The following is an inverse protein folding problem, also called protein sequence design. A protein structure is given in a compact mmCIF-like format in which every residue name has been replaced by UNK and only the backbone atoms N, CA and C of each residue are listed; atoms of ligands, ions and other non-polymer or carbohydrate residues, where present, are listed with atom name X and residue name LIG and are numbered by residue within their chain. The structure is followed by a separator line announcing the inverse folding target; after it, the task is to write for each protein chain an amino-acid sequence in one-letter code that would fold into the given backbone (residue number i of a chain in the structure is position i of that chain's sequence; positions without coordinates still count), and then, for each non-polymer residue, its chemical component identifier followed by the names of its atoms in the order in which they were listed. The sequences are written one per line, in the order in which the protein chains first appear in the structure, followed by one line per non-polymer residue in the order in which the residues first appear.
data_IF_573041969632
#
_entry.id   IF_573041969632
#
_cell.length_a   1.000
_cell.length_b   1.000
_cell.length_c   1.000
_cell.angle_alpha   90.00
_cell.angle_beta   90.00
_cell.angle_gamma   90.00
#
_symmetry.space_group_name_H-M   'P 1'
#
loop_
_entity.id
_entity.type
_entity.pdbx_description
1 polymer ?
#
# COMPACT_ATOMS: atom_id res chain seq x y z
N UNK A 1 -5.15 38.71 -12.98
CA UNK A 1 -3.48 39.11 -12.89
C UNK A 1 -3.35 37.98 -12.54
N UNK A 2 -2.70 37.42 -13.17
CA UNK A 2 -2.45 35.49 -12.51
C UNK A 2 -0.97 35.80 -12.27
N UNK A 3 -0.29 35.29 -10.71
CA UNK A 3 1.07 35.26 -10.27
C UNK A 3 2.07 34.25 -10.74
N UNK A 4 2.53 34.78 -11.63
CA UNK A 4 3.91 33.33 -12.13
C UNK A 4 4.10 33.56 -11.06
N UNK A 5 4.62 32.74 -10.36
CA UNK A 5 5.75 32.07 -9.32
C UNK A 5 7.20 31.90 -10.26
N UNK A 6 8.35 32.52 -9.92
CA UNK A 6 9.42 32.44 -11.00
C UNK A 6 10.11 31.09 -10.79
N UNK A 7 10.04 29.93 -9.81
CA UNK A 7 10.07 28.59 -9.71
C UNK A 7 9.44 27.56 -9.66
N UNK A 8 8.41 28.04 -10.74
CA UNK A 8 7.05 27.07 -11.56
C UNK A 8 7.36 26.31 -12.69
N UNK A 9 7.89 24.85 -13.01
CA UNK A 9 8.36 24.56 -14.10
C UNK A 9 7.47 24.98 -15.11
N UNK A 10 8.08 24.87 -16.53
CA UNK A 10 7.33 25.47 -17.64
C UNK A 10 6.92 24.96 -18.23
N UNK A 11 6.25 23.26 -17.53
CA UNK A 11 4.94 22.93 -17.73
C UNK A 11 4.46 22.46 -16.36
N UNK A 12 3.16 22.34 -15.83
CA UNK A 12 2.79 22.49 -14.52
C UNK A 12 2.92 20.71 -14.97
N UNK A 13 2.27 19.94 -13.45
CA UNK A 13 2.36 18.48 -13.23
C UNK A 13 1.61 18.32 -14.59
N UNK A 14 2.35 17.66 -15.42
CA UNK A 14 1.03 16.81 -16.54
C UNK A 14 0.63 15.45 -15.65
N UNK A 15 -0.63 15.43 -15.16
CA UNK A 15 -1.15 14.17 -14.62
C UNK A 15 -1.42 12.63 -15.70
N UNK A 16 -0.19 12.25 -15.30
CA UNK A 16 -0.54 10.72 -16.06
C UNK A 16 -2.17 10.65 -16.33
N UNK A 17 -2.71 9.46 -16.95
CA UNK A 17 -3.75 9.28 -17.19
C UNK A 17 -4.10 8.46 -15.83
N UNK A 18 -5.12 8.79 -15.13
CA UNK A 18 -5.49 8.15 -14.14
C UNK A 18 -5.76 6.84 -14.18
N UNK A 19 -5.08 5.98 -13.33
CA UNK A 19 -5.04 4.58 -13.30
C UNK A 19 -6.34 4.23 -13.32
N UNK A 20 -6.46 3.79 -14.26
CA UNK A 20 -7.74 3.10 -14.28
C UNK A 20 -8.03 1.24 -14.09
N UNK A 21 -7.85 1.49 -12.81
CA UNK A 21 -8.23 0.18 -12.25
C UNK A 21 -8.98 -0.81 -12.49
N UNK A 22 -8.66 -1.73 -12.95
CA UNK A 22 -9.61 -3.26 -13.17
C UNK A 22 -9.83 -4.29 -12.30
N UNK A 23 -10.67 -4.77 -12.05
CA UNK A 23 -10.72 -6.25 -11.68
C UNK A 23 -9.80 -6.95 -11.89
N UNK A 24 -9.62 -7.47 -13.44
CA UNK A 24 -8.06 -8.13 -13.66
C UNK A 24 -6.67 -7.68 -13.44
N UNK A 25 -7.01 -5.99 -13.16
CA UNK A 25 -5.42 -5.53 -12.32
C UNK A 25 -5.35 -5.96 -11.30
N UNK A 26 -6.18 -6.10 -10.27
CA UNK A 26 -6.29 -6.05 -8.92
C UNK A 26 -6.31 -7.62 -8.40
N UNK A 27 -6.65 -8.47 -9.23
CA UNK A 27 -6.75 -10.20 -8.99
C UNK A 27 -5.43 -10.94 -8.61
N UNK A 28 -4.25 -10.53 -9.13
CA UNK A 28 -2.82 -11.27 -8.81
C UNK A 28 -2.74 -10.76 -7.52
N UNK A 29 -3.00 -9.23 -7.39
CA UNK A 29 -2.36 -8.89 -5.76
C UNK A 29 -3.42 -10.11 -4.73
N UNK A 30 -4.89 -10.29 -4.90
CA UNK A 30 -5.77 -10.65 -4.28
C UNK A 30 -5.67 -12.08 -4.08
N UNK A 31 -5.01 -12.42 -5.04
CA UNK A 31 -4.75 -14.21 -5.05
C UNK A 31 -3.35 -14.33 -4.42
N UNK A 32 -2.56 -13.35 -4.31
CA UNK A 32 -1.43 -13.64 -3.74
C UNK A 32 -1.33 -13.58 -1.96
N UNK A 33 -1.97 -12.44 -1.62
CA UNK A 33 -2.69 -12.18 -0.22
C UNK A 33 -3.05 -13.28 0.28
N UNK A 34 -4.26 -13.79 -0.58
CA UNK A 34 -4.91 -15.27 -0.05
C UNK A 34 -3.88 -16.66 0.10
N UNK A 35 -3.08 -16.58 -0.90
CA UNK A 35 -1.81 -17.98 -0.77
C UNK A 35 -1.45 -17.46 0.70
N UNK A 36 -0.89 -16.27 0.85
CA UNK A 36 0.47 -16.33 1.43
C UNK A 36 -0.45 -16.29 3.30
N UNK A 37 -2.09 -15.82 3.00
CA UNK A 37 -2.85 -16.29 4.40
C UNK A 37 -3.21 -17.34 4.53
N UNK A 38 -3.24 -18.02 3.45
CA UNK A 38 -3.20 -19.27 3.38
C UNK A 38 -2.26 -20.57 4.43
N UNK A 39 -0.90 -19.78 3.50
CA UNK A 39 0.75 -19.94 4.09
C UNK A 39 0.98 -19.72 5.46
N UNK A 40 -0.13 -18.97 6.05
CA UNK A 40 0.46 -18.50 7.76
C UNK A 40 1.58 -17.61 7.45
N UNK A 41 2.07 -17.12 6.10
CA UNK A 41 2.94 -16.05 5.98
C UNK A 41 2.20 -14.69 6.70
N UNK A 42 0.91 -14.64 6.19
CA UNK A 42 0.32 -13.05 6.61
C UNK A 42 -0.55 -13.38 7.71
N UNK A 43 -1.02 -12.62 8.69
CA UNK A 43 -2.26 -12.90 9.73
C UNK A 43 -3.32 -13.04 8.99
N UNK A 44 -4.28 -13.51 9.67
CA UNK A 44 -6.11 -13.20 8.97
C UNK A 44 -5.68 -11.89 8.90
N UNK A 45 -6.41 -11.06 7.49
CA UNK A 45 -5.84 -10.25 7.40
C UNK A 45 -7.43 -9.48 7.43
N UNK A 46 -8.22 -9.94 8.45
CA UNK A 46 -9.24 -9.01 8.87
C UNK A 46 -9.53 -9.01 10.29
N UNK A 47 -8.69 -9.67 10.82
CA UNK A 47 -8.97 -9.03 12.18
C UNK A 47 -7.80 -8.39 12.48
N UNK A 48 -8.43 -7.58 13.22
CA UNK A 48 -7.13 -5.93 13.70
C UNK A 48 -6.19 -6.90 14.75
N UNK A 49 -5.27 -6.57 14.74
CA UNK A 49 -3.70 -7.39 15.32
C UNK A 49 -2.84 -5.69 15.39
N UNK A 50 -2.03 -6.01 16.31
CA UNK A 50 -1.06 -5.29 16.66
C UNK A 50 0.23 -5.62 15.52
N UNK A 51 0.56 -4.67 14.43
CA UNK A 51 1.94 -4.58 13.71
C UNK A 51 3.07 -3.97 14.01
N UNK A 52 4.09 -4.81 13.95
CA UNK A 52 5.62 -3.84 14.10
C UNK A 52 6.02 -3.51 13.02
N UNK A 53 6.51 -2.26 12.74
CA UNK A 53 7.25 -1.98 11.35
C UNK A 53 8.19 -1.34 11.22
N UNK A 54 8.76 -1.77 10.13
CA UNK A 54 10.52 -1.74 10.16
C UNK A 54 10.73 -1.45 8.60
N UNK A 55 12.02 -1.22 8.91
CA UNK A 55 12.60 -0.36 7.13
C UNK A 55 13.92 -0.98 6.85
N UNK A 56 14.10 -1.71 6.39
CA UNK A 56 15.72 -1.75 5.56
C UNK A 56 16.83 -1.07 6.06
N UNK A 57 16.59 0.52 5.95
CA UNK A 57 17.74 1.47 6.56
C UNK A 57 17.24 2.31 7.38
N UNK A 58 18.26 2.83 7.99
CA UNK A 58 17.60 4.85 8.61
C UNK A 58 17.62 5.65 7.43
N UNK A 59 17.94 5.38 6.48
CA UNK A 59 17.92 6.61 5.21
C UNK A 59 17.40 5.40 4.32
N UNK A 60 15.78 6.04 4.30
CA UNK A 60 15.50 5.32 2.97
C UNK A 60 15.39 5.86 1.59
N UNK A 61 16.37 6.27 1.12
CA UNK A 61 16.89 7.07 0.08
C UNK A 61 17.30 6.21 -1.18
N UNK A 62 17.40 5.03 -0.50
CA UNK A 62 17.83 3.69 -1.59
C UNK A 62 16.94 2.33 -1.71
N UNK A 63 16.25 2.42 -0.36
CA UNK A 63 15.62 1.12 -0.21
C UNK A 63 13.82 1.46 0.45
N UNK A 64 13.75 2.67 -0.14
CA UNK A 64 12.38 3.53 0.47
C UNK A 64 10.80 2.91 -0.15
N UNK A 65 11.24 2.15 -1.51
CA UNK A 65 10.03 1.51 -1.98
C UNK A 65 9.48 0.38 -1.00
N UNK A 66 10.39 -0.23 0.03
CA UNK A 66 9.85 -1.35 0.70
C UNK A 66 9.49 -0.67 2.25
N UNK A 67 8.42 -1.51 2.96
CA UNK A 67 8.51 -1.37 4.36
C UNK A 67 8.15 -2.61 4.63
N UNK A 68 8.91 -3.19 5.53
CA UNK A 68 8.46 -4.89 6.25
C UNK A 68 7.86 -4.77 7.38
N UNK A 69 6.64 -5.69 7.58
CA UNK A 69 5.61 -5.54 8.65
C UNK A 69 5.61 -6.97 9.30
N UNK A 70 5.36 -7.20 10.35
CA UNK A 70 5.34 -8.23 11.58
C UNK A 70 4.46 -8.15 12.42
N UNK A 71 3.51 -9.55 12.73
CA UNK A 71 2.55 -9.63 13.62
C UNK A 71 3.71 -10.67 15.27
N UNK A 72 3.05 -10.28 16.74
CA UNK A 72 3.48 -10.97 17.12
C UNK A 72 3.24 -12.75 17.02
N UNK A 73 2.62 -12.69 16.00
CA UNK A 73 2.09 -14.56 15.72
C UNK A 73 2.25 -14.73 14.03
N UNK A 74 3.40 -13.98 13.44
CA UNK A 74 3.08 -14.06 11.89
C UNK A 74 4.80 -13.97 12.02
N UNK A 75 5.64 -14.66 10.52
CA UNK A 75 6.84 -14.24 10.34
C UNK A 75 6.68 -12.70 9.41
N UNK A 76 7.96 -12.39 9.01
CA UNK A 76 8.05 -10.77 8.96
C UNK A 76 7.55 -10.97 7.15
N UNK A 77 6.82 -10.36 6.91
CA UNK A 77 6.34 -9.83 5.28
C UNK A 77 6.93 -8.72 4.83
N UNK A 78 7.03 -8.31 3.59
CA UNK A 78 7.44 -7.23 2.83
C UNK A 78 6.22 -6.37 2.45
N UNK A 79 5.83 -5.32 2.09
CA UNK A 79 5.61 -4.59 0.76
C UNK A 79 6.09 -3.55 -0.01
N UNK A 80 6.26 -3.65 -0.61
CA UNK A 80 7.17 -3.27 -1.72
C UNK A 80 6.57 -2.56 -3.12
N UNK A 81 6.90 -1.67 -3.34
CA UNK A 81 6.23 -0.78 -4.65
C UNK A 81 7.43 -1.88 -5.81
N UNK A 82 6.78 -2.17 -6.84
CA UNK A 82 7.51 -2.33 -7.82
C UNK A 82 7.11 -1.70 -9.38
N UNK A 83 7.56 -1.37 -10.38
CA UNK A 83 7.60 -0.90 -11.40
C UNK A 83 7.92 -1.63 -12.16
N UNK A 84 6.61 -2.07 -13.39
CA UNK A 84 6.44 -3.26 -13.77
C UNK A 84 5.63 -3.08 -14.99
N UNK A 85 5.83 -3.36 -16.78
CA UNK A 85 4.78 -3.17 -17.80
C UNK A 85 3.93 -4.68 -17.74
N UNK A 86 3.88 -5.32 -16.91
CA UNK A 86 3.08 -6.56 -17.42
C UNK A 86 1.97 -6.62 -18.06
N UNK A 87 0.89 -6.09 -17.78
CA UNK A 87 -0.50 -6.40 -18.00
C UNK A 87 -0.96 -5.10 -19.37
N UNK A 88 -0.27 -4.24 -19.59
CA UNK A 88 -1.08 -3.18 -20.72
C UNK A 88 0.12 -2.68 -21.45
N UNK A 89 1.38 -3.45 -21.26
CA UNK A 89 2.80 -2.80 -21.63
C UNK A 89 2.98 -0.94 -21.42
N UNK A 90 2.32 -0.94 -20.51
CA UNK A 90 2.59 0.70 -19.62
C UNK A 90 3.05 0.52 -18.70
N UNK A 91 4.34 1.41 -18.13
CA UNK A 91 5.01 1.21 -16.63
C UNK A 91 3.79 1.73 -15.81
N UNK A 92 3.96 0.75 -14.80
CA UNK A 92 3.10 1.18 -13.75
C UNK A 92 3.56 0.51 -12.06
N UNK A 93 3.07 1.47 -11.39
CA UNK A 93 3.74 1.14 -9.68
C UNK A 93 2.71 0.20 -9.35
N UNK A 94 3.28 -1.21 -8.90
CA UNK A 94 2.28 -1.91 -8.03
C UNK A 94 2.59 -2.35 -7.02
N UNK A 95 1.59 -2.51 -5.62
CA UNK A 95 1.92 -3.26 -4.82
C UNK A 95 2.57 -4.95 -4.87
N UNK A 96 3.45 -5.07 -4.33
CA UNK A 96 4.09 -6.46 -4.04
C UNK A 96 3.82 -6.83 -2.66
N UNK A 97 3.66 -8.12 -2.47
CA UNK A 97 3.53 -8.45 -0.68
C UNK A 97 4.22 -9.97 -1.24
N UNK A 98 5.17 -10.05 -0.06
CA UNK A 98 5.76 -11.47 0.24
C UNK A 98 6.53 -11.66 1.55
N UNK A 99 6.95 -12.66 1.45
CA UNK A 99 7.25 -13.32 2.77
C UNK A 99 9.20 -12.25 2.79
N UNK A 100 9.37 -12.08 3.82
CA UNK A 100 10.27 -11.60 4.02
C UNK A 100 11.75 -12.87 4.77
N UNK A 101 12.93 -12.83 4.23
CA UNK A 101 13.72 -13.47 4.19
C UNK A 101 14.97 -13.24 4.22
N UNK A 102 15.16 -11.79 4.72
CA UNK A 102 16.51 -11.28 4.97
C UNK A 102 16.77 -11.65 6.52
N UNK A 103 17.77 -10.90 6.84
CA UNK A 103 18.46 -10.34 8.17
C UNK A 103 17.78 -9.45 8.93
N UNK A 104 17.02 -10.39 10.23
CA UNK A 104 16.15 -9.45 10.77
C UNK A 104 16.68 -8.30 11.33
N UNK A 105 18.15 -8.87 11.86
CA UNK A 105 19.26 -7.85 12.45
C UNK A 105 19.11 -6.48 11.82
N UNK A 106 18.99 -6.57 10.61
CA UNK A 106 19.18 -5.30 9.52
C UNK A 106 18.54 -4.15 9.31
N UNK A 107 17.07 -4.67 9.90
CA UNK A 107 15.74 -3.92 9.83
C UNK A 107 15.72 -2.97 11.46
N UNK A 108 15.26 -1.68 11.32
CA UNK A 108 15.32 -0.38 11.47
C UNK A 108 13.78 -0.72 11.85
N UNK A 109 13.52 -0.94 13.28
CA UNK A 109 12.29 -0.45 13.62
C UNK A 109 11.43 0.91 13.90
N UNK A 110 10.75 1.19 13.58
CA UNK A 110 9.87 2.30 13.28
C UNK A 110 8.58 2.60 14.16
N UNK A 111 8.01 1.86 14.54
CA UNK A 111 7.03 2.08 15.12
C UNK A 111 5.74 0.54 15.18
N UNK A 112 4.38 0.94 16.05
CA UNK A 112 3.55 -0.18 16.02
C UNK A 112 2.22 0.38 16.29
N UNK A 113 1.36 -0.03 15.28
CA UNK A 113 0.24 -0.39 14.71
C UNK A 113 -1.17 -1.23 15.24
N UNK A 114 -2.25 -1.06 15.64
CA UNK A 114 -3.28 -1.70 15.38
C UNK A 114 -4.24 -1.33 14.23
N UNK A 115 -3.93 -1.86 13.81
CA UNK A 115 -4.92 -2.16 12.40
C UNK A 115 -5.85 -3.64 12.07
N UNK A 116 -6.54 -3.71 10.88
CA UNK A 116 -6.29 -5.03 10.03
C UNK A 116 -5.46 -5.02 8.95
N UNK A 117 -4.60 -6.35 8.71
CA UNK A 117 -4.27 -6.60 7.55
C UNK A 117 -4.92 -6.37 6.24
N UNK A 118 -5.66 -5.91 5.93
CA UNK A 118 -6.35 -5.45 4.79
C UNK A 118 -6.50 -3.97 4.81
N UNK A 119 -6.44 -3.55 6.42
CA UNK A 119 -6.75 -1.28 6.32
C UNK A 119 -5.18 -1.15 5.86
N UNK A 120 -4.22 -1.64 6.41
CA UNK A 120 -2.71 -1.62 5.65
C UNK A 120 -2.42 -1.86 3.99
N UNK A 121 -3.04 -2.92 3.53
CA UNK A 121 -3.00 -3.08 2.13
C UNK A 121 -3.93 -1.74 1.72
N UNK A 122 -5.02 -1.59 1.95
CA UNK A 122 -6.18 -0.44 1.59
C UNK A 122 -5.22 0.88 1.68
N UNK A 123 -4.50 1.29 2.75
CA UNK A 123 -3.77 2.61 2.80
C UNK A 123 -2.37 2.13 2.01
N UNK A 124 -1.66 1.09 1.49
CA UNK A 124 -1.04 1.22 0.38
C UNK A 124 -1.24 1.14 -0.81
N UNK A 125 -2.17 0.78 -1.25
CA UNK A 125 -2.82 1.00 -2.33
C UNK A 125 -2.99 2.48 -3.03
N UNK A 126 -4.21 2.73 -1.71
CA UNK A 126 -4.57 4.33 -2.03
C UNK A 126 -3.18 5.39 -2.12
N UNK A 127 -1.99 4.95 -1.56
CA UNK A 127 -0.97 5.68 -1.42
C UNK A 127 -0.13 5.79 -2.77
N UNK A 128 0.14 4.50 -3.79
CA UNK A 128 0.29 4.40 -4.70
C UNK A 128 -0.56 4.82 -5.95
N UNK A 129 -2.08 4.32 -5.65
CA UNK A 129 -2.84 5.50 -6.96
C UNK A 129 -2.44 7.29 -6.93
N UNK A 130 -2.47 7.66 -5.63
CA UNK A 130 -1.97 8.48 -5.32
C UNK A 130 -0.56 9.40 -5.71
N UNK A 131 0.39 8.31 -5.64
CA UNK A 131 1.44 8.44 -6.29
C UNK A 131 1.74 8.06 -7.87
N UNK A 132 1.30 7.40 -8.21
CA UNK A 132 0.91 7.02 -9.62
C UNK A 132 0.74 8.07 -10.68
N UNK A 133 -0.31 9.32 -10.26
CA UNK A 133 -0.72 10.67 -10.98
C UNK A 133 0.28 11.16 -11.07
N UNK A 134 1.17 11.22 -10.68
CA UNK A 134 2.91 12.40 -10.86
C UNK A 134 3.57 11.38 -11.77
N UNK A 135 4.39 11.96 -12.99
CA UNK A 135 4.81 11.05 -14.24
C UNK A 135 6.10 11.10 -13.49
N UNK A 136 7.08 11.48 -12.12
CA UNK A 136 8.17 10.84 -11.93
C UNK A 136 8.18 9.39 -11.10
N UNK A 137 7.78 8.82 -11.57
CA UNK A 137 7.37 7.32 -11.02
C UNK A 137 8.66 6.64 -10.32
N UNK A 138 9.74 6.68 -10.82
CA UNK A 138 10.98 6.10 -10.13
C UNK A 138 11.63 7.01 -9.00
N UNK A 139 11.52 7.72 -9.20
CA UNK A 139 11.86 8.82 -7.67
C UNK A 139 10.77 9.00 -6.51
N UNK A 140 9.37 8.90 -7.02
CA UNK A 140 8.29 8.56 -6.02
C UNK A 140 8.06 6.88 -5.46
N UNK A 141 8.47 6.25 -6.08
CA UNK A 141 8.21 4.95 -5.67
C UNK A 141 9.63 4.83 -4.07
N UNK A 142 10.95 5.37 -4.56
CA UNK A 142 11.70 5.46 -3.13
C UNK A 142 11.37 6.16 -1.73
N UNK A 143 10.21 7.07 -2.20
CA UNK A 143 9.27 7.69 -0.98
C UNK A 143 8.33 6.86 -0.49
N UNK A 144 8.11 5.83 -0.75
CA UNK A 144 7.13 4.75 -0.60
C UNK A 144 6.74 5.10 1.06
N UNK A 145 7.78 4.26 1.67
CA UNK A 145 7.92 4.04 3.10
C UNK A 145 7.89 5.13 3.74
N UNK A 146 8.08 6.53 3.81
CA UNK A 146 8.18 7.63 4.28
C UNK A 146 6.40 7.63 4.33
N UNK A 147 6.14 8.17 3.35
CA UNK A 147 4.78 8.86 2.94
C UNK A 147 3.61 7.72 4.26
N UNK A 148 3.97 5.96 3.25
CA UNK A 148 3.26 5.04 3.97
C UNK A 148 3.39 5.42 5.87
N UNK A 149 4.35 5.44 6.44
CA UNK A 149 4.68 5.53 7.64
C UNK A 149 3.77 7.01 8.27
N UNK A 150 4.23 8.00 7.33
CA UNK A 150 3.21 9.61 7.76
C UNK A 150 2.33 9.17 7.55
N UNK A 151 1.50 8.46 7.10
CA UNK A 151 -0.29 8.18 6.33
C UNK A 151 -0.47 7.47 7.80
N UNK A 152 0.33 6.49 8.50
CA UNK A 152 -0.05 5.70 9.30
C UNK A 152 0.17 6.49 11.33
N UNK A 153 0.50 7.66 10.89
CA UNK A 153 1.04 8.81 12.01
C UNK A 153 2.55 8.02 12.67
N UNK A 154 2.95 7.19 11.97
CA UNK A 154 4.56 6.97 12.78
C UNK A 154 6.19 8.03 12.32
N UNK A 155 5.74 8.54 12.94
CA UNK A 155 6.77 9.87 12.62
C UNK A 155 6.41 11.08 12.09
N UNK A 156 7.21 11.97 11.69
CA UNK A 156 6.93 13.19 11.38
C UNK A 156 7.69 12.92 9.97
N UNK A 157 7.33 12.36 8.99
CA UNK A 157 8.42 12.97 7.55
C UNK A 157 7.83 13.77 6.91
N UNK A 158 8.95 15.32 6.73
CA UNK A 158 8.68 16.37 6.24
C UNK A 158 8.22 16.49 4.69
N UNK A 159 7.49 14.92 3.99
CA UNK A 159 7.89 14.69 2.57
C UNK A 159 6.75 14.59 1.93
N UNK A 160 5.78 15.06 2.68
CA UNK A 160 4.50 15.21 1.91
C UNK A 160 4.51 16.99 1.14
N UNK A 161 4.62 17.25 0.49
CA UNK A 161 4.00 18.11 -0.39
C UNK A 161 2.81 18.20 -0.51
N UNK A 162 2.18 19.97 0.41
CA UNK A 162 0.95 20.42 0.37
C UNK A 162 -0.20 20.08 -0.72
N UNK A 163 0.26 19.72 -2.24
CA UNK A 163 -0.37 19.01 -2.95
C UNK A 163 -0.75 17.73 -2.93
N UNK A 164 0.08 17.10 -2.46
CA UNK A 164 -0.04 15.62 -2.34
C UNK A 164 -0.85 15.20 -0.78
N UNK A 165 -0.90 16.27 0.18
CA UNK A 165 -1.60 16.48 1.19
C UNK A 165 -3.09 16.93 0.45
N UNK A 166 -3.72 17.83 -0.17
CA UNK A 166 -4.54 17.80 -0.56
C UNK A 166 -5.57 16.70 -2.30
N UNK A 167 -4.50 15.55 -2.68
CA UNK A 167 -5.03 14.73 -3.13
C UNK A 167 -5.20 13.37 -2.53
N UNK A 168 -4.65 13.74 -1.06
CA UNK A 168 -5.19 12.71 -0.08
C UNK A 168 -6.34 12.65 0.57
N UNK A 169 -6.91 13.71 0.46
CA UNK A 169 -8.82 13.98 0.46
C UNK A 169 -9.67 13.92 -0.75
N UNK A 170 -8.98 13.45 -2.19
CA UNK A 170 -10.07 13.60 -3.11
C UNK A 170 -10.86 12.31 -3.43
N UNK A 171 -11.70 12.51 -3.60
CA UNK A 171 -13.48 10.79 -4.30
C UNK A 171 -12.78 10.81 -5.02
N UNK A 172 -13.08 9.53 -5.40
CA UNK A 172 -12.63 8.62 -6.41
C UNK A 172 -12.75 6.83 -6.15
N UNK A 173 -13.24 6.53 -7.26
CA UNK A 173 -13.55 4.95 -6.98
C UNK A 173 -11.90 3.92 -6.89
N UNK A 174 -11.18 4.10 -6.33
CA UNK A 174 -9.70 4.30 -5.86
C UNK A 174 -9.56 2.56 -6.13
N UNK A 175 -8.55 2.03 -6.24
CA UNK A 175 -7.93 1.15 -6.50
C UNK A 175 -8.23 -0.54 -5.07
N UNK A 176 -8.01 0.16 -4.13
CA UNK A 176 -8.82 -0.27 -2.72
C UNK A 176 -9.56 -0.22 -2.69
N UNK A 177 -10.51 0.14 -3.09
CA UNK A 177 -12.18 -0.42 -3.58
C UNK A 177 -11.88 -1.47 -3.91
N UNK A 178 -11.76 -1.74 -5.37
CA UNK A 178 -11.89 -2.45 -6.07
C UNK A 178 -11.19 -3.99 -5.50
N UNK A 179 -10.02 -3.73 -5.17
CA UNK A 179 -9.38 -4.87 -3.99
C UNK A 179 -10.37 -5.43 -2.97
N UNK A 180 -11.08 -4.49 -1.91
CA UNK A 180 -11.79 -5.03 -1.20
C UNK A 180 -12.52 -6.10 -1.62
N UNK A 181 -13.64 -5.26 -2.89
CA UNK A 181 -14.47 -6.14 -3.12
C UNK A 181 -14.12 -7.54 -3.66
N UNK A 182 -12.95 -7.92 -4.57
CA UNK A 182 -12.62 -9.20 -4.80
C UNK A 182 -12.31 -10.12 -3.48
N UNK A 183 -11.28 -9.28 -2.84
CA UNK A 183 -11.02 -9.75 -1.58
C UNK A 183 -12.11 -10.58 -0.73
N UNK A 184 -13.08 -10.10 -0.53
CA UNK A 184 -14.17 -10.47 0.09
C UNK A 184 -15.00 -11.55 -0.96
N UNK A 185 -14.91 -11.38 -2.37
CA UNK A 185 -15.66 -12.36 -3.53
C UNK A 185 -15.12 -13.80 -3.43
N UNK A 186 -13.97 -13.54 -2.81
CA UNK A 186 -12.89 -14.68 -3.42
C UNK A 186 -13.05 -15.98 -2.33
N UNK A 187 -12.95 -17.11 -2.67
CA UNK A 187 -13.74 -17.44 -1.99
C UNK A 187 -11.97 -18.44 -0.71
N UNK A 188 -11.92 -18.29 0.47
CA UNK A 188 -10.89 -19.12 1.64
C UNK A 188 -10.99 -19.93 1.85
N UNK A 189 -9.88 -20.80 2.06
CA UNK A 189 -9.62 -21.92 2.56
C UNK A 189 -9.65 -21.88 4.25
N UNK A 190 -9.30 -20.93 4.71
CA UNK A 190 -8.98 -20.48 6.11
C UNK A 190 -11.10 -20.64 6.60
N UNK A 191 -11.55 -19.67 5.95
CA UNK A 191 -12.80 -19.80 6.29
C UNK A 191 -13.84 -20.00 5.64
N UNK A 192 -13.98 -21.70 5.25
CA UNK A 192 -14.84 -22.81 4.40
C UNK A 192 -15.76 -23.15 5.69
N UNK A 193 -15.50 -23.04 7.15
CA UNK A 193 -16.45 -23.15 8.37
C UNK A 193 -17.00 -22.02 9.12
N UNK A 194 -16.45 -20.81 8.53
CA UNK A 194 -17.10 -19.35 9.40
C UNK A 194 -18.57 -18.72 8.23
N UNK A 195 -19.50 -19.24 7.61
CA UNK A 195 -20.18 -18.57 7.19
C UNK A 195 -21.05 -16.69 8.04
N UNK A 196 -20.30 -16.80 9.51
CA UNK A 196 -20.86 -16.03 9.97
C UNK A 196 -19.97 -14.53 10.44
N UNK A 197 -18.94 -14.14 9.83
CA UNK A 197 -18.17 -13.32 9.99
C UNK A 197 -18.26 -11.93 9.15
N UNK A 198 -18.79 -12.19 7.98
CA UNK A 198 -19.09 -11.62 6.84
C UNK A 198 -19.79 -10.07 7.09
N UNK A 199 -20.81 -10.49 8.25
CA UNK A 199 -21.88 -9.38 8.76
C UNK A 199 -20.88 -8.68 9.49
N UNK A 200 -19.92 -8.63 10.40
CA UNK A 200 -18.96 -7.74 11.17
C UNK A 200 -18.18 -7.15 10.54
N UNK A 201 -17.78 -7.39 8.99
CA UNK A 201 -17.05 -6.58 8.26
C UNK A 201 -17.91 -5.13 7.41
N UNK A 202 -19.08 -5.49 7.53
CA UNK A 202 -19.89 -4.55 6.37
C UNK A 202 -20.31 -3.68 7.16
N UNK A 203 -20.04 -3.59 8.84
CA UNK A 203 -20.94 -2.63 9.81
C UNK A 203 -19.48 -1.79 9.99
N UNK A 204 -18.60 -2.37 9.90
CA UNK A 204 -17.17 -1.17 10.15
C UNK A 204 -16.53 -0.54 8.91
N UNK A 205 -17.47 -0.72 7.76
CA UNK A 205 -16.98 0.23 6.48
C UNK A 205 -18.17 0.40 5.62
N UNK A 206 -19.64 0.35 6.29
CA UNK A 206 -20.37 1.21 5.37
C UNK A 206 -21.52 1.48 6.86
#
# INVERSE_FOLDING_TARGET
MIFEHEGAPHSGPKFADGMTYSPKFMLPLVQNLVHLEASRILPDMTQITRFYIYTLSKDMRTTGNRIVLKTISCNYFVLELICSRHFDGRPRLYLNVDSYRENEDDLVFRGRIWDSGLGLIYCAINLIDRLSYYLKFKHNAMRFSEKFLTLLGIGFYKCLLDHERIILMAYGLSAAEVLLDLFFKTPRPLYRTMTSQITCLERAFF
#
